data_IF_950302681156
#
_entry.id   IF_950302681156
#
_cell.length_a   1.000
_cell.length_b   1.000
_cell.length_c   1.000
_cell.angle_alpha   90.00
_cell.angle_beta   90.00
_cell.angle_gamma   90.00
#
_symmetry.space_group_name_H-M   'P 1'
#
loop_
_entity.id
_entity.type
_entity.pdbx_description
1 polymer ?
#
# COMPACT_ATOMS: atom_id res chain seq x y z
N UNK A 1 5.02 -1.23 -82.57
CA UNK A 1 4.81 -0.46 -81.08
C UNK A 1 4.09 -1.71 -79.68
N UNK A 2 3.88 -3.19 -80.08
CA UNK A 2 3.20 -3.88 -78.90
C UNK A 2 3.87 -4.50 -78.02
N UNK A 3 5.45 -4.97 -77.94
CA UNK A 3 6.23 -5.13 -76.57
C UNK A 3 6.50 -4.50 -75.68
N UNK A 4 5.91 -2.80 -75.48
CA UNK A 4 6.06 -1.93 -74.20
C UNK A 4 4.76 -2.16 -73.44
N UNK A 5 3.39 -2.47 -74.48
CA UNK A 5 2.27 -2.45 -73.56
C UNK A 5 1.77 -4.33 -73.21
N UNK A 6 2.57 -4.94 -73.94
CA UNK A 6 2.38 -6.60 -72.83
C UNK A 6 3.26 -6.47 -71.10
N UNK A 7 4.86 -5.79 -71.55
CA UNK A 7 5.82 -5.75 -70.66
C UNK A 7 5.05 -4.58 -69.46
N UNK A 8 3.81 -3.75 -69.98
CA UNK A 8 3.19 -2.77 -69.10
C UNK A 8 2.11 -3.32 -68.17
N UNK A 9 1.39 -4.60 -68.99
CA UNK A 9 0.03 -5.53 -68.56
C UNK A 9 0.50 -6.43 -67.50
N UNK A 10 2.39 -7.15 -67.53
CA UNK A 10 2.59 -8.02 -66.68
C UNK A 10 2.84 -7.48 -65.35
N UNK A 11 3.66 -6.09 -65.46
CA UNK A 11 3.63 -5.17 -64.68
C UNK A 11 2.43 -4.86 -63.71
N UNK A 12 1.60 -4.33 -64.45
CA UNK A 12 0.59 -3.59 -63.66
C UNK A 12 -0.50 -5.12 -62.96
N UNK A 13 -0.09 -6.30 -63.34
CA UNK A 13 -0.43 -7.49 -63.27
C UNK A 13 0.36 -8.21 -61.50
N UNK A 14 1.21 -8.31 -62.09
CA UNK A 14 2.30 -7.88 -60.83
C UNK A 14 2.35 -7.41 -59.97
N UNK A 15 1.62 -6.01 -59.96
CA UNK A 15 1.46 -4.78 -58.78
C UNK A 15 0.29 -5.36 -58.23
N UNK A 16 -0.49 -5.55 -59.18
CA UNK A 16 -1.81 -5.73 -58.63
C UNK A 16 -2.16 -7.38 -58.10
N UNK A 17 -1.44 -8.40 -58.14
CA UNK A 17 -1.02 -9.03 -57.50
C UNK A 17 -0.46 -9.16 -55.81
N UNK A 18 0.24 -8.56 -55.78
CA UNK A 18 1.04 -7.96 -54.91
C UNK A 18 0.15 -7.22 -53.90
N UNK A 19 -0.58 -6.06 -54.35
CA UNK A 19 -1.29 -5.40 -53.27
C UNK A 19 -2.31 -6.11 -52.87
N UNK A 20 -2.72 -7.30 -53.87
CA UNK A 20 -3.54 -8.25 -53.14
C UNK A 20 -3.36 -9.53 -52.20
N UNK A 21 -1.77 -9.64 -51.90
CA UNK A 21 -1.40 -10.62 -51.03
C UNK A 21 -1.11 -9.81 -49.76
N UNK A 22 -0.44 -8.64 -50.11
CA UNK A 22 -0.39 -7.90 -48.81
C UNK A 22 -1.61 -7.77 -48.41
N UNK A 23 -3.12 -7.20 -48.95
CA UNK A 23 -4.28 -6.97 -48.25
C UNK A 23 -4.93 -8.37 -47.43
N UNK A 24 -4.42 -9.78 -48.24
CA UNK A 24 -4.79 -10.72 -47.15
C UNK A 24 -4.39 -11.04 -46.40
N UNK A 25 -2.48 -10.73 -46.28
CA UNK A 25 -1.45 -11.11 -45.33
C UNK A 25 -2.45 -9.78 -43.83
N UNK A 26 -2.62 -8.68 -44.95
CA UNK A 26 -3.16 -7.73 -43.55
C UNK A 26 -4.34 -8.14 -42.82
N UNK A 27 -5.09 -9.29 -43.44
CA UNK A 27 -6.57 -9.73 -42.83
C UNK A 27 -6.31 -11.15 -42.26
N UNK A 28 -5.34 -11.97 -42.60
CA UNK A 28 -5.11 -12.68 -41.45
C UNK A 28 -4.03 -12.23 -40.73
N UNK A 29 -3.93 -11.10 -40.64
CA UNK A 29 -2.95 -10.99 -39.02
C UNK A 29 -4.24 -10.38 -38.48
N UNK A 30 -5.51 -9.41 -39.02
CA UNK A 30 -6.38 -8.96 -38.05
C UNK A 30 -7.35 -10.14 -37.50
N UNK A 31 -7.33 -10.89 -38.29
CA UNK A 31 -7.68 -12.48 -37.74
C UNK A 31 -7.70 -13.41 -36.80
N UNK A 32 -6.04 -13.33 -36.72
CA UNK A 32 -5.19 -13.52 -36.01
C UNK A 32 -4.60 -13.20 -34.28
N UNK A 33 -4.98 -11.63 -34.49
CA UNK A 33 -4.72 -10.94 -33.88
C UNK A 33 -6.47 -10.42 -32.97
N UNK A 34 -7.20 -10.67 -33.70
CA UNK A 34 -8.74 -10.03 -33.17
C UNK A 34 -8.57 -8.79 -33.23
N UNK A 35 -7.74 -8.17 -33.93
CA UNK A 35 -7.76 -6.45 -33.66
C UNK A 35 -7.65 -5.73 -34.68
N UNK A 36 -8.27 -4.98 -35.06
CA UNK A 36 -8.79 -4.05 -36.51
C UNK A 36 -7.15 -3.28 -36.17
N UNK A 37 -6.64 -2.92 -35.66
CA UNK A 37 -5.37 -1.82 -36.24
C UNK A 37 -4.67 -2.87 -35.08
N UNK A 38 -3.34 -3.19 -36.02
CA UNK A 38 -1.88 -3.79 -35.04
C UNK A 38 -0.81 -2.49 -35.12
N UNK A 39 -0.75 -2.35 -36.21
CA UNK A 39 0.42 -1.01 -36.04
C UNK A 39 -0.50 0.30 -35.76
N UNK A 40 0.62 0.96 -35.04
CA UNK A 40 0.25 2.50 -35.23
C UNK A 40 0.36 3.10 -36.56
N UNK A 41 1.03 2.52 -37.35
CA UNK A 41 1.32 2.99 -38.90
C UNK A 41 -0.75 2.92 -39.40
N UNK A 42 -0.85 2.32 -39.36
CA UNK A 42 -2.23 1.80 -39.78
C UNK A 42 -3.80 3.16 -39.87
N UNK A 43 -3.09 3.67 -38.35
CA UNK A 43 -4.11 4.68 -37.99
C UNK A 43 -3.85 5.00 -36.42
N UNK A 44 -2.99 6.29 -36.83
CA UNK A 44 -2.18 6.63 -36.07
C UNK A 44 -3.09 7.58 -34.81
N UNK A 45 -4.35 8.08 -35.24
CA UNK A 45 -5.26 8.87 -34.58
C UNK A 45 -5.65 7.38 -33.41
N UNK A 46 -6.64 6.49 -33.97
CA UNK A 46 -6.95 5.18 -33.01
C UNK A 46 -5.98 4.44 -32.55
N UNK A 47 -4.17 4.33 -32.61
CA UNK A 47 -3.47 3.88 -32.04
C UNK A 47 -3.31 4.61 -30.81
N UNK A 48 -3.25 6.14 -30.97
CA UNK A 48 -2.98 6.89 -29.72
C UNK A 48 -4.16 6.95 -28.79
N UNK A 49 -5.36 6.91 -29.32
CA UNK A 49 -6.55 6.45 -28.13
C UNK A 49 -6.10 5.56 -27.68
N UNK A 50 -5.91 3.95 -28.09
CA UNK A 50 -6.11 3.08 -27.44
C UNK A 50 -5.10 3.11 -26.34
N UNK A 51 -3.69 3.70 -27.15
CA UNK A 51 -2.46 3.54 -26.04
C UNK A 51 -2.94 4.57 -24.82
N UNK A 52 -3.85 5.54 -25.17
CA UNK A 52 -4.29 6.29 -24.01
C UNK A 52 -5.17 5.80 -23.44
N UNK A 53 -6.01 5.21 -23.87
CA UNK A 53 -7.18 4.19 -22.56
C UNK A 53 -6.14 2.94 -22.03
N UNK A 54 -5.47 2.27 -22.56
CA UNK A 54 -4.44 1.13 -22.08
C UNK A 54 -3.73 1.70 -20.48
N UNK A 55 -3.41 3.41 -21.12
CA UNK A 55 -1.96 3.76 -20.03
C UNK A 55 -3.36 4.46 -18.74
N UNK A 56 -4.43 4.65 -19.35
CA UNK A 56 -5.41 4.84 -18.58
C UNK A 56 -5.81 3.17 -17.35
N UNK A 57 -6.46 2.43 -18.11
CA UNK A 57 -6.50 1.08 -17.49
C UNK A 57 -4.99 0.83 -16.43
N UNK A 58 -4.02 1.17 -17.30
CA UNK A 58 -2.78 0.56 -15.95
C UNK A 58 -2.67 1.51 -14.64
N UNK A 59 -3.07 2.88 -15.12
CA UNK A 59 -3.16 3.52 -14.02
C UNK A 59 -4.41 3.06 -13.10
N UNK A 60 -5.56 2.91 -13.25
CA UNK A 60 -6.69 2.13 -12.57
C UNK A 60 -6.22 1.00 -11.96
N UNK A 61 -5.63 -0.30 -12.64
CA UNK A 61 -4.73 -1.14 -11.98
C UNK A 61 -4.37 -0.98 -11.33
N UNK A 62 -3.46 0.13 -10.79
CA UNK A 62 -2.69 0.44 -10.23
C UNK A 62 -3.16 1.10 -8.84
N UNK A 63 -4.42 1.96 -9.12
CA UNK A 63 -5.29 2.83 -7.90
C UNK A 63 -5.98 1.55 -6.87
N UNK A 64 -6.27 0.82 -8.16
CA UNK A 64 -6.85 -0.41 -6.91
C UNK A 64 -6.07 -1.41 -6.41
N UNK A 65 -4.71 -1.50 -6.73
CA UNK A 65 -3.82 -2.32 -6.20
C UNK A 65 -3.79 -1.63 -4.54
N UNK A 66 -3.60 -0.04 -4.99
CA UNK A 66 -3.17 0.89 -4.01
C UNK A 66 -4.13 0.89 -2.85
N UNK A 67 -5.70 0.81 -3.34
CA UNK A 67 -6.35 0.62 -2.11
C UNK A 67 -6.64 -0.33 -1.65
N UNK A 68 -6.26 -1.59 -2.20
CA UNK A 68 -6.33 -3.36 -1.58
C UNK A 68 -5.20 -2.99 -0.70
N UNK A 69 -3.87 -2.43 -0.72
CA UNK A 69 -2.65 -2.32 0.32
C UNK A 69 -3.25 -1.56 1.52
N UNK A 70 -3.76 -0.41 1.35
CA UNK A 70 -4.12 0.63 2.02
C UNK A 70 -5.39 0.15 2.60
N UNK A 71 -6.43 -0.51 2.53
CA UNK A 71 -7.31 -1.27 3.08
C UNK A 71 -6.37 -2.66 4.19
N UNK A 72 -5.67 -3.38 3.66
CA UNK A 72 -5.19 -4.23 4.37
C UNK A 72 -4.20 -3.28 5.63
N UNK A 73 -3.74 -2.35 5.29
CA UNK A 73 -2.87 -1.14 6.50
C UNK A 73 -3.63 -0.84 6.97
N UNK A 74 -4.80 -0.33 7.20
CA UNK A 74 -6.00 0.51 7.83
C UNK A 74 -6.37 -0.98 8.72
N UNK A 75 -6.46 -2.28 8.20
CA UNK A 75 -7.11 -2.93 9.21
C UNK A 75 -6.66 -3.54 10.02
N UNK A 76 -4.89 -4.04 9.34
CA UNK A 76 -4.12 -4.15 11.07
C UNK A 76 -3.93 -3.19 11.66
N UNK A 77 -3.94 -1.88 11.44
CA UNK A 77 -3.73 -0.66 12.26
C UNK A 77 -5.00 -1.00 13.50
N UNK A 78 -6.51 -0.97 12.55
CA UNK A 78 -7.39 -1.19 13.96
C UNK A 78 -7.24 -2.10 14.60
N UNK A 79 -6.60 -3.29 14.23
CA UNK A 79 -6.48 -4.64 14.57
C UNK A 79 -5.72 -4.62 15.86
N UNK A 80 -4.47 -3.49 15.88
CA UNK A 80 -3.37 -3.77 16.45
C UNK A 80 -4.10 -2.25 17.66
N UNK A 81 -4.57 -1.63 17.60
CA UNK A 81 -4.78 -0.43 18.22
C UNK A 81 -5.88 -1.38 19.41
N UNK A 82 -7.38 -1.74 18.83
CA UNK A 82 -8.00 -2.62 19.63
C UNK A 82 -7.46 -3.60 20.67
N UNK A 83 -6.33 -3.84 20.45
CA UNK A 83 -5.60 -4.72 20.93
C UNK A 83 -4.51 -3.80 22.21
N UNK A 84 -4.36 -2.27 21.92
CA UNK A 84 -3.66 -2.08 22.85
C UNK A 84 -5.08 -0.95 23.46
N UNK A 85 -6.21 -1.15 23.19
CA UNK A 85 -7.29 -0.87 24.13
C UNK A 85 -7.60 -1.67 25.20
N UNK A 86 -7.59 -2.71 24.34
CA UNK A 86 -7.65 -4.07 25.79
C UNK A 86 -6.55 -4.23 26.61
N UNK A 87 -5.48 -4.16 26.44
CA UNK A 87 -4.35 -3.66 27.07
C UNK A 87 -4.23 -2.58 28.59
N UNK A 88 -4.69 -1.35 28.02
CA UNK A 88 -4.96 -0.15 28.69
C UNK A 88 -6.06 -0.50 29.66
N UNK A 89 -7.39 -1.11 29.30
CA UNK A 89 -8.72 -1.52 30.09
C UNK A 89 -7.65 -2.22 31.23
N UNK A 90 -6.97 -3.39 31.18
CA UNK A 90 -6.13 -3.84 31.87
C UNK A 90 -5.05 -3.11 33.10
N UNK A 91 -4.22 -2.79 32.58
CA UNK A 91 -3.43 -1.71 33.38
C UNK A 91 -4.53 -0.54 34.54
N UNK A 92 -5.76 0.01 33.51
CA UNK A 92 -6.61 0.30 34.30
C UNK A 92 -7.14 -0.55 35.98
N UNK A 93 -7.20 -1.39 35.29
CA UNK A 93 -8.16 -2.69 36.19
C UNK A 93 -7.32 -2.97 37.39
N UNK A 94 -5.82 -2.98 37.02
CA UNK A 94 -4.91 -3.36 38.15
C UNK A 94 -4.68 -2.45 38.93
N UNK A 95 -4.17 -0.91 37.91
CA UNK A 95 -3.98 0.22 38.81
C UNK A 95 -5.17 0.50 39.70
N UNK A 96 -6.53 -0.11 39.87
CA UNK A 96 -7.61 0.17 40.72
C UNK A 96 -7.29 -0.88 41.63
N UNK A 97 -7.26 -2.04 41.49
CA UNK A 97 -6.99 -2.83 42.39
C UNK A 97 -6.08 -2.81 43.16
N UNK A 98 -4.47 -2.17 42.85
CA UNK A 98 -3.57 -1.56 43.93
C UNK A 98 -4.16 -0.61 44.96
N UNK A 99 -5.09 0.82 44.06
CA UNK A 99 -5.08 1.67 45.07
C UNK A 99 -6.75 0.58 46.50
N UNK A 100 -7.40 0.16 45.66
CA UNK A 100 -8.76 0.04 46.60
C UNK A 100 -8.79 -1.43 47.60
N UNK A 101 -7.48 -2.07 47.29
CA UNK A 101 -7.60 -3.20 48.36
C UNK A 101 -6.20 -3.05 49.43
N UNK A 102 -6.22 -3.72 50.93
CA UNK A 102 -5.17 -3.88 51.54
C UNK A 102 -3.98 -5.26 50.98
N UNK A 103 -3.21 -4.41 50.53
CA UNK A 103 -2.14 -5.04 49.28
C UNK A 103 -1.10 -4.66 50.55
N UNK A 104 -0.64 -6.58 50.06
CA UNK A 104 1.37 -6.06 51.17
C UNK A 104 1.91 -5.68 49.77
N UNK A 105 3.27 -5.46 49.98
CA UNK A 105 4.10 -5.34 48.97
C UNK A 105 4.51 -6.18 48.32
N UNK A 106 4.20 -7.65 48.44
CA UNK A 106 4.27 -8.85 47.81
C UNK A 106 3.62 -8.62 46.38
N UNK A 107 2.07 -8.38 47.13
CA UNK A 107 1.07 -8.36 45.80
C UNK A 107 1.42 -6.71 45.06
N UNK A 108 1.42 -5.78 45.43
CA UNK A 108 2.06 -4.59 44.92
C UNK A 108 2.96 -5.11 43.73
N UNK A 109 4.14 -5.34 44.15
CA UNK A 109 5.40 -5.94 43.47
C UNK A 109 4.89 -7.21 42.00
N UNK A 110 3.89 -7.95 42.77
CA UNK A 110 3.32 -8.35 41.34
C UNK A 110 2.37 -7.95 40.51
N UNK A 111 1.97 -7.26 41.20
CA UNK A 111 0.92 -6.16 40.14
C UNK A 111 1.83 -5.35 39.03
N UNK A 112 2.75 -4.30 39.75
CA UNK A 112 4.03 -4.07 38.97
C UNK A 112 4.32 -4.96 37.89
N UNK A 113 4.55 -6.26 38.32
CA UNK A 113 5.06 -7.16 37.07
C UNK A 113 4.22 -7.08 36.15
N UNK A 114 2.52 -7.42 36.17
CA UNK A 114 1.46 -7.65 35.20
C UNK A 114 1.95 -6.50 34.19
N UNK A 115 1.50 -5.10 35.10
CA UNK A 115 1.35 -3.78 34.38
C UNK A 115 2.84 -3.90 33.55
N UNK A 116 3.99 -3.62 34.05
CA UNK A 116 5.30 -3.84 32.90
C UNK A 116 4.83 -5.33 32.07
N UNK A 117 4.07 -6.26 32.25
CA UNK A 117 4.16 -7.18 31.03
C UNK A 117 2.86 -6.33 29.79
N UNK A 118 2.28 -5.84 30.45
CA UNK A 118 1.28 -4.82 29.43
C UNK A 118 1.61 -4.00 28.62
N UNK A 119 2.46 -3.42 29.05
CA UNK A 119 3.73 -2.18 28.88
C UNK A 119 4.42 -2.61 27.52
N UNK A 120 4.98 -3.97 27.40
CA UNK A 120 5.94 -4.31 26.62
C UNK A 120 5.22 -5.67 25.62
N UNK A 121 3.80 -5.35 26.09
CA UNK A 121 2.31 -5.83 25.20
C UNK A 121 2.54 -4.58 23.78
N UNK A 122 2.10 -3.47 24.65
CA UNK A 122 1.96 -2.02 23.91
C UNK A 122 2.87 -2.04 23.43
N UNK A 123 4.64 -1.94 23.60
CA UNK A 123 5.55 -1.85 22.73
C UNK A 123 5.79 -2.89 21.47
N UNK A 124 4.84 -3.78 21.73
CA UNK A 124 5.69 -4.76 20.60
C UNK A 124 4.42 -4.28 19.14
N UNK A 125 3.07 -4.39 19.68
CA UNK A 125 2.13 -3.53 18.81
C UNK A 125 2.34 -2.55 18.04
N UNK A 126 2.70 -1.56 19.43
CA UNK A 126 3.36 0.29 18.23
C UNK A 126 4.51 0.22 17.21
N UNK A 127 5.09 -1.67 17.79
CA UNK A 127 6.13 -1.57 16.81
C UNK A 127 5.68 -2.82 15.70
N UNK A 128 5.05 -2.89 15.15
CA UNK A 128 4.14 -3.67 14.21
C UNK A 128 4.93 -3.03 12.77
N UNK A 129 4.98 -3.93 11.69
CA UNK A 129 5.52 -3.83 10.58
C UNK A 129 4.59 -4.71 9.28
N UNK A 130 4.24 -4.09 8.51
CA UNK A 130 3.73 -4.50 7.44
C UNK A 130 4.35 -4.30 5.92
N UNK A 131 4.33 -5.11 5.77
CA UNK A 131 5.07 -5.26 4.27
C UNK A 131 6.88 -4.65 4.57
N UNK A 132 7.22 -4.29 5.68
CA UNK A 132 8.36 -4.41 6.16
C UNK A 132 8.72 -2.92 6.77
N UNK A 133 7.10 -2.23 6.84
CA UNK A 133 7.09 -0.91 7.03
C UNK A 133 6.58 -0.82 8.44
N UNK A 134 7.22 0.22 9.18
CA UNK A 134 6.62 0.34 10.58
C UNK A 134 5.46 1.06 10.68
N UNK A 135 3.97 0.51 10.78
CA UNK A 135 2.69 0.97 10.82
C UNK A 135 2.34 2.47 11.84
N UNK A 136 3.37 2.04 12.63
CA UNK A 136 3.30 4.02 13.63
C UNK A 136 4.35 4.72 13.28
N UNK A 137 5.19 4.25 12.54
CA UNK A 137 6.99 4.94 12.34
C UNK A 137 6.50 6.55 11.85
N UNK A 138 6.29 6.81 11.24
CA UNK A 138 5.13 8.07 10.46
C UNK A 138 6.29 7.76 8.87
N UNK A 139 7.04 8.73 8.35
CA UNK A 139 7.29 8.10 7.70
C UNK A 139 9.48 7.81 7.68
N UNK A 140 9.50 7.36 9.13
CA UNK A 140 10.62 6.65 9.15
C UNK A 140 10.39 5.22 9.57
N UNK A 141 9.87 4.45 8.00
CA UNK A 141 9.54 2.97 7.69
C UNK A 141 10.28 2.03 8.30
N UNK A 142 12.04 2.19 8.61
CA UNK A 142 13.01 1.74 8.41
C UNK A 142 13.13 1.32 9.84
N UNK A 143 13.28 1.93 10.84
CA UNK A 143 13.33 1.55 12.30
C UNK A 143 11.94 1.35 13.10
N UNK A 144 12.56 0.92 14.44
CA UNK A 144 11.38 1.34 15.34
C UNK A 144 10.55 2.13 15.47
N UNK A 145 9.47 2.03 15.65
CA UNK A 145 8.67 3.07 16.17
C UNK A 145 8.85 3.76 17.47
N UNK A 146 8.75 3.12 18.70
CA UNK A 146 9.00 3.15 19.95
C UNK A 146 10.12 1.85 20.36
N UNK A 147 11.14 2.77 21.34
CA UNK A 147 12.45 2.64 21.94
C UNK A 147 12.12 1.98 23.33
N UNK A 148 12.23 1.01 24.03
CA UNK A 148 12.16 1.13 25.41
C UNK A 148 13.44 1.68 26.25
N UNK A 149 13.38 2.28 27.36
CA UNK A 149 14.70 1.96 28.08
C UNK A 149 14.22 1.24 29.64
N UNK A 150 15.18 0.78 29.66
CA UNK A 150 14.95 -0.93 30.74
C UNK A 150 15.60 -0.43 32.20
N UNK A 151 15.37 -0.40 33.26
CA UNK A 151 15.80 -0.46 34.35
C UNK A 151 16.87 -1.57 33.98
N UNK A 152 17.71 -2.03 35.27
CA UNK A 152 18.62 -2.80 35.76
C UNK A 152 17.79 -4.24 35.90
N UNK A 153 16.88 -4.19 36.27
CA UNK A 153 16.15 -5.24 36.23
C UNK A 153 15.05 -5.64 35.01
N UNK A 154 15.09 -5.08 34.39
CA UNK A 154 14.25 -5.29 32.62
C UNK A 154 12.97 -4.89 32.46
N UNK A 155 12.77 -4.27 33.28
CA UNK A 155 11.55 -3.41 33.23
C UNK A 155 11.38 -2.12 32.22
N UNK A 156 10.76 -1.96 31.96
CA UNK A 156 10.29 -0.33 30.64
C UNK A 156 10.41 0.86 32.32
N UNK A 157 11.52 1.55 31.79
CA UNK A 157 11.44 3.15 32.91
C UNK A 157 11.01 3.79 31.89
N UNK A 158 10.69 3.96 30.99
CA UNK A 158 10.64 4.83 29.63
C UNK A 158 10.25 4.62 28.20
N UNK A 159 9.63 4.93 27.63
CA UNK A 159 9.26 4.90 26.16
C UNK A 159 9.55 6.21 25.48
N UNK A 160 10.22 6.28 24.69
CA UNK A 160 10.62 7.30 23.84
C UNK A 160 9.88 7.11 22.03
N UNK A 161 9.83 8.04 21.49
CA UNK A 161 9.14 7.79 20.33
C UNK A 161 10.18 8.15 19.26
N UNK A 162 10.69 7.26 18.30
CA UNK A 162 11.74 7.59 17.56
C UNK A 162 11.31 8.07 16.07
N UNK A 163 9.79 7.61 15.46
CA UNK A 163 9.25 8.29 14.62
C UNK A 163 9.14 9.78 13.97
N UNK A 164 8.64 10.09 12.86
CA UNK A 164 8.57 11.70 12.33
C UNK A 164 6.99 11.70 13.07
N UNK A 165 6.94 12.95 12.47
CA UNK A 165 5.04 13.51 12.23
C UNK A 165 4.51 13.43 11.26
N UNK A 166 5.48 13.41 10.33
CA UNK A 166 4.89 13.25 8.28
C UNK A 166 4.24 11.72 8.37
N UNK A 167 2.97 11.84 7.96
CA UNK A 167 2.33 10.98 7.07
C UNK A 167 2.89 10.82 5.60
N UNK A 168 2.93 9.24 5.33
CA UNK A 168 3.68 8.87 4.23
C UNK A 168 2.25 8.35 3.65
N UNK A 169 1.54 9.09 2.49
CA UNK A 169 0.31 8.75 1.74
C UNK A 169 0.40 7.77 0.13
N UNK A 170 -0.28 7.48 -0.18
CA UNK A 170 -0.06 6.62 -1.57
C UNK A 170 -0.84 7.59 -2.07
N UNK A 171 -0.48 8.07 -3.59
CA UNK A 171 -1.09 8.96 -4.54
C UNK A 171 -2.55 7.98 -5.32
N UNK A 172 -3.37 8.68 -4.87
CA UNK A 172 -5.36 7.80 -5.25
C UNK A 172 -5.80 8.93 -6.63
N UNK A 173 -7.12 9.15 -5.35
CA UNK A 173 -7.45 10.48 -6.06
C UNK A 173 -7.54 11.43 -5.20
N UNK A 174 -6.73 11.32 -4.04
CA UNK A 174 -6.07 11.85 -3.04
C UNK A 174 -5.29 11.19 -2.31
N UNK A 175 -4.36 12.02 -1.54
CA UNK A 175 -3.03 11.37 -0.28
C UNK A 175 -3.77 10.65 0.71
N UNK A 176 -4.08 9.38 0.81
CA UNK A 176 -4.57 8.86 1.70
C UNK A 176 -3.58 8.36 2.29
N UNK A 177 -3.24 8.50 3.95
CA UNK A 177 -1.62 8.17 4.93
C UNK A 177 -2.19 6.51 4.89
N UNK A 178 -1.19 5.93 4.87
CA UNK A 178 -0.48 4.96 4.80
C UNK A 178 -0.22 4.67 6.21
N UNK A 179 0.34 5.36 6.67
CA UNK A 179 1.10 5.53 7.97
C UNK A 179 0.52 6.60 8.60
N UNK A 180 0.36 6.23 10.41
CA UNK A 180 0.13 7.17 11.23
C UNK A 180 1.34 7.30 12.36
N UNK A 181 1.44 8.69 12.51
CA UNK A 181 2.53 8.82 13.34
C UNK A 181 2.39 8.59 14.90
N UNK A 182 3.25 7.79 15.41
CA UNK A 182 2.90 7.42 16.90
C UNK A 182 2.96 8.26 17.68
N UNK A 183 3.37 9.56 17.71
CA UNK A 183 3.06 10.92 18.52
C UNK A 183 1.72 11.44 18.26
N UNK A 184 0.96 11.14 17.19
CA UNK A 184 -0.72 11.34 17.25
C UNK A 184 -1.70 10.19 17.66
N UNK A 185 -0.95 9.10 17.82
CA UNK A 185 -1.86 8.08 17.70
C UNK A 185 -1.81 7.67 19.71
N UNK A 186 -0.68 7.68 20.26
CA UNK A 186 -0.23 7.44 21.21
C UNK A 186 0.34 8.90 22.20
N UNK A 187 0.59 9.67 21.79
CA UNK A 187 0.76 10.65 22.81
C UNK A 187 -0.27 12.00 22.78
N UNK A 188 -1.22 12.07 22.09
CA UNK A 188 -2.54 13.03 22.28
C UNK A 188 -3.92 11.76 22.60
N UNK A 189 -4.08 11.92 23.56
CA UNK A 189 -5.23 11.62 24.34
C UNK A 189 -6.96 12.49 23.12
N UNK A 190 -7.72 11.92 22.91
CA UNK A 190 -8.71 11.89 21.68
C UNK A 190 -8.91 13.29 21.15
N UNK A 191 -8.10 13.22 19.68
CA UNK A 191 -8.87 14.21 19.05
C UNK A 191 -10.40 14.32 18.86
N UNK A 192 -11.15 14.43 19.49
CA UNK A 192 -12.73 14.78 19.62
C UNK A 192 -12.71 16.06 18.38
N UNK A 193 -13.10 15.34 16.85
CA UNK A 193 -13.66 16.04 15.93
C UNK A 193 -13.98 17.35 16.67
N UNK A 194 -14.23 18.63 16.35
CA UNK A 194 -14.28 19.76 16.23
C UNK A 194 -15.12 19.80 14.96
#
# INVERSE_FOLDING_TARGET
MNRVSFSRMVMNSQDYTRLNSEKLLDLQRQLSTGKKIEKASDDPDVAARSKRLQNRLRRDEQLVRNIENTSHMIGEAETQMSSVVEQLQRVRTLTLQAVNAPMTTADMALIATEINQQLEGMLRTGNTKVGGKTLFGGAETDQDAFTAARNGIGEIESVSYQGDDVELGVEMQGVIPITWPGSRVFSKGPMILK
#
